data_IF_326789102214
#
_entry.id   IF_326789102214
#
_cell.length_a   1.000
_cell.length_b   1.000
_cell.length_c   1.000
_cell.angle_alpha   90.00
_cell.angle_beta   90.00
_cell.angle_gamma   90.00
#
_symmetry.space_group_name_H-M   'P 1'
#
loop_
_entity.id
_entity.type
_entity.pdbx_description
1 polymer ?
#
# COMPACT_ATOMS: atom_id res chain seq x y z
N UNK A 1 2.54 -15.69 10.45
CA UNK A 1 2.50 -16.18 8.69
C UNK A 1 2.77 -17.53 8.06
N UNK A 2 3.86 -18.31 8.60
CA UNK A 2 4.10 -19.74 8.36
C UNK A 2 2.45 -20.26 8.24
N UNK A 3 1.73 -20.59 9.10
CA UNK A 3 0.58 -21.57 9.16
C UNK A 3 -0.13 -21.13 8.95
N UNK A 4 -0.95 -20.02 8.19
CA UNK A 4 -1.27 -19.58 7.23
C UNK A 4 -1.19 -18.85 5.74
N UNK A 5 -0.15 -18.34 5.45
CA UNK A 5 0.61 -18.45 4.61
C UNK A 5 -0.19 -18.67 2.99
N UNK A 6 -0.93 -20.39 3.06
CA UNK A 6 -1.64 -19.84 1.74
C UNK A 6 -3.09 -19.43 1.64
N UNK A 7 -3.92 -19.12 2.94
CA UNK A 7 -4.67 -18.42 3.36
C UNK A 7 -4.40 -17.14 2.82
N UNK A 8 -3.49 -16.55 3.31
CA UNK A 8 -2.87 -15.04 3.36
C UNK A 8 -2.82 -14.74 1.74
N UNK A 9 -2.05 -15.80 1.10
CA UNK A 9 -2.16 -15.57 -0.41
C UNK A 9 -3.06 -15.51 -0.97
N UNK A 10 -4.34 -16.69 -0.60
CA UNK A 10 -5.45 -16.97 -1.45
C UNK A 10 -6.54 -15.31 -1.00
N UNK A 11 -6.05 -14.94 -0.07
CA UNK A 11 -6.73 -13.48 0.27
C UNK A 11 -6.25 -12.35 -0.33
N UNK A 12 -5.16 -12.44 -0.94
CA UNK A 12 -4.44 -11.12 -1.47
C UNK A 12 -5.54 -11.40 -3.31
N UNK A 13 -6.55 -12.57 -3.57
CA UNK A 13 -7.22 -12.16 -4.71
C UNK A 13 -8.79 -11.80 -4.52
N UNK A 14 -8.75 -11.66 -2.47
CA UNK A 14 -10.82 -11.46 -2.32
C UNK A 14 -11.26 -10.47 -2.87
N UNK A 15 -12.91 -10.46 -2.87
CA UNK A 15 -13.04 -9.63 -3.38
C UNK A 15 -13.45 -8.09 -2.64
N UNK A 16 -13.02 -7.94 -1.38
CA UNK A 16 -13.04 -7.05 -0.63
C UNK A 16 -11.24 -6.57 -0.59
N UNK A 17 -11.36 -4.89 -1.37
CA UNK A 17 -9.85 -4.27 -0.81
C UNK A 17 -8.95 -4.48 0.12
N UNK A 18 -10.13 -3.83 1.37
CA UNK A 18 -9.42 -3.86 2.65
C UNK A 18 -8.62 -5.09 2.75
N UNK A 19 -9.66 -6.73 3.10
CA UNK A 19 -8.62 -8.14 2.85
C UNK A 19 -7.95 -8.13 1.90
N UNK A 20 -7.67 -8.00 0.91
CA UNK A 20 -6.14 -7.66 0.01
C UNK A 20 -5.36 -6.92 0.38
N UNK A 21 -5.61 -5.79 1.06
CA UNK A 21 -4.43 -4.85 2.10
C UNK A 21 -4.28 -5.63 3.30
N UNK A 22 -5.17 -6.22 4.03
CA UNK A 22 -4.33 -6.58 5.15
C UNK A 22 -3.27 -8.10 4.75
N UNK A 23 -3.97 -8.68 3.50
CA UNK A 23 -3.20 -10.07 3.68
C UNK A 23 -1.94 -9.75 3.47
N UNK A 24 -1.54 -8.48 1.96
CA UNK A 24 -0.26 -8.12 1.55
C UNK A 24 0.06 -7.56 2.65
N UNK A 25 -0.54 -6.65 3.84
CA UNK A 25 0.77 -6.21 4.67
C UNK A 25 1.10 -7.45 5.69
N UNK A 26 -0.07 -8.55 5.97
CA UNK A 26 1.16 -9.64 6.79
C UNK A 26 1.86 -10.68 6.07
N UNK A 27 1.97 -10.65 4.88
CA UNK A 27 2.71 -11.28 3.99
C UNK A 27 4.54 -10.22 3.44
N UNK A 28 3.86 -9.54 3.96
CA UNK A 28 4.76 -8.44 3.15
C UNK A 28 5.74 -7.61 4.42
N UNK A 29 5.08 -8.06 5.84
CA UNK A 29 5.53 -7.90 6.71
C UNK A 29 7.09 -9.33 7.68
N UNK A 30 6.22 -10.52 7.63
CA UNK A 30 6.99 -12.01 7.63
C UNK A 30 6.51 -12.94 6.87
N UNK A 31 6.12 -12.43 5.66
CA UNK A 31 6.75 -13.80 4.58
C UNK A 31 7.76 -13.73 3.87
N UNK A 32 8.94 -14.56 2.90
CA UNK A 32 9.87 -14.43 2.45
C UNK A 32 9.45 -13.31 0.93
N UNK A 33 11.15 -13.51 0.73
CA UNK A 33 11.01 -12.67 -0.92
C UNK A 33 9.94 -12.14 -1.58
N UNK A 34 9.16 -13.64 -1.94
CA UNK A 34 8.24 -13.45 -3.04
C UNK A 34 6.92 -13.33 -2.29
N UNK A 35 6.68 -13.19 -1.21
CA UNK A 35 5.67 -12.66 -0.25
C UNK A 35 5.75 -11.00 -0.53
N UNK A 36 6.92 -10.68 -0.16
CA UNK A 36 7.04 -9.06 -0.02
C UNK A 36 7.01 -8.27 -1.04
N UNK A 37 7.70 -9.40 -2.66
CA UNK A 37 7.01 -9.14 -3.93
C UNK A 37 5.38 -8.13 -4.06
N UNK A 38 5.26 -9.44 -4.33
CA UNK A 38 3.82 -9.50 -3.96
C UNK A 38 2.61 -8.32 -3.29
N UNK A 39 3.39 -8.84 -1.94
CA UNK A 39 2.98 -7.78 -1.07
C UNK A 39 2.64 -5.83 -1.50
N UNK A 40 3.94 -5.85 -2.04
CA UNK A 40 4.21 -4.37 -2.66
C UNK A 40 3.48 -4.43 -3.72
N UNK A 41 3.09 -5.31 -4.90
CA UNK A 41 2.66 -5.06 -6.08
C UNK A 41 0.64 -4.71 -5.58
N UNK A 42 0.76 -6.01 -4.60
CA UNK A 42 -0.97 -5.38 -3.95
C UNK A 42 -1.32 -4.48 -3.73
N UNK A 43 -0.10 -3.61 -2.90
CA UNK A 43 -0.64 -2.26 -2.11
C UNK A 43 -0.25 -1.07 -2.89
N UNK A 44 0.65 -1.45 -3.89
CA UNK A 44 0.80 0.21 -4.83
C UNK A 44 -0.90 0.07 -5.80
N UNK A 45 -1.08 -1.30 -6.34
CA UNK A 45 -2.16 -1.22 -7.04
C UNK A 45 -3.30 -0.91 -6.71
N UNK A 46 -3.31 -1.12 -5.42
CA UNK A 46 -4.74 -0.29 -4.43
C UNK A 46 -4.60 1.07 -3.93
N UNK A 47 -3.32 1.79 -4.40
CA UNK A 47 -2.82 2.98 -3.58
C UNK A 47 -3.92 4.39 -4.71
N UNK A 48 -3.79 4.13 -5.60
CA UNK A 48 -5.04 4.92 -6.51
C UNK A 48 -6.62 5.69 -5.83
N UNK A 49 -6.28 6.47 -5.20
CA UNK A 49 -7.43 7.30 -4.71
C UNK A 49 -8.75 7.83 -5.33
N UNK A 50 -8.50 8.20 -6.91
CA UNK A 50 -9.17 8.07 -7.80
C UNK A 50 -9.67 7.05 -8.74
N UNK A 51 -9.04 6.22 -8.00
CA UNK A 51 -9.91 4.38 -8.31
C UNK A 51 -10.01 3.54 -7.66
N UNK A 52 -9.29 3.56 -6.40
CA UNK A 52 -9.59 2.78 -5.45
C UNK A 52 -10.99 2.92 -4.66
N UNK A 53 -10.82 4.60 -4.52
CA UNK A 53 -11.73 4.96 -3.68
C UNK A 53 -10.50 5.63 -2.57
N UNK A 54 -10.64 6.93 -1.65
CA UNK A 54 -9.78 7.34 -0.51
C UNK A 54 -9.34 6.31 0.72
N UNK A 55 -10.76 5.79 1.46
CA UNK A 55 -10.37 4.93 2.16
C UNK A 55 -9.59 3.42 2.06
N UNK A 56 -9.50 3.28 0.98
CA UNK A 56 -8.60 2.02 0.29
C UNK A 56 -7.15 2.10 0.13
N UNK A 57 -7.14 3.51 -0.42
CA UNK A 57 -5.72 3.77 -1.07
C UNK A 57 -5.11 4.02 0.32
N UNK A 58 -6.02 4.84 1.67
CA UNK A 58 -4.86 5.53 2.56
C UNK A 58 -4.57 3.83 3.32
N UNK A 59 -5.17 2.80 3.80
CA UNK A 59 -4.72 1.50 3.98
C UNK A 59 -4.11 0.42 2.93
N UNK A 60 -4.08 1.19 1.82
CA UNK A 60 -2.88 0.48 1.10
C UNK A 60 -1.64 1.17 1.41
N UNK A 61 -1.44 2.95 1.23
CA UNK A 61 -0.39 3.21 1.63
C UNK A 61 -0.03 3.11 3.05
N UNK A 62 -0.87 3.34 3.89
CA UNK A 62 -0.27 2.80 5.46
C UNK A 62 0.57 1.16 5.73
N UNK A 63 -0.02 0.21 4.61
CA UNK A 63 0.63 -0.93 4.53
C UNK A 63 1.83 -1.09 4.19
N UNK A 64 2.22 -0.16 3.05
CA UNK A 64 3.10 -0.07 2.66
C UNK A 64 4.51 0.62 3.49
N UNK A 65 4.22 1.63 4.18
CA UNK A 65 4.73 2.78 5.29
C UNK A 65 5.44 1.79 6.30
N UNK A 66 4.42 0.81 6.69
CA UNK A 66 4.80 -0.41 7.84
C UNK A 66 5.48 -1.47 6.98
N UNK A 67 5.94 -1.46 5.83
CA UNK A 67 7.14 -2.39 5.30
C UNK A 67 8.33 -1.70 5.00
N UNK A 68 8.62 -0.86 5.18
CA UNK A 68 9.31 0.20 5.62
C UNK A 68 10.66 0.45 3.91
N UNK A 69 11.34 1.26 3.99
CA UNK A 69 11.97 2.09 2.46
C UNK A 69 12.63 1.01 1.96
N UNK A 70 13.23 0.17 2.47
CA UNK A 70 13.88 -1.19 1.87
C UNK A 70 12.85 -1.90 0.61
N UNK A 71 12.10 -2.55 1.57
CA UNK A 71 10.91 -3.20 1.05
C UNK A 71 10.62 -2.45 -0.63
N UNK A 72 9.88 -1.29 -0.02
CA UNK A 72 8.95 -0.48 -0.74
C UNK A 72 10.09 0.57 -2.11
N UNK A 73 11.55 0.67 -2.21
CA UNK A 73 12.42 1.02 -2.50
C UNK A 73 11.76 0.65 -4.62
N UNK A 74 11.85 -0.21 -4.70
CA UNK A 74 11.46 -0.83 -5.98
C UNK A 74 10.53 -0.03 -6.77
N UNK A 75 8.99 0.16 -6.15
CA UNK A 75 7.97 1.06 -6.40
C UNK A 75 7.89 2.24 -6.00
N UNK A 76 8.86 3.19 -5.80
CA UNK A 76 9.14 4.59 -5.32
C UNK A 76 8.71 5.61 -6.60
N UNK A 77 8.91 5.20 -7.79
CA UNK A 77 8.74 5.80 -9.23
C UNK A 77 6.65 5.84 -9.44
N UNK A 78 6.62 4.41 -9.07
CA UNK A 78 5.06 4.39 -8.72
C UNK A 78 4.32 5.00 -7.86
N UNK A 79 4.66 5.16 -6.52
CA UNK A 79 4.05 6.73 -5.60
C UNK A 79 4.57 7.40 -5.86
N UNK A 80 5.42 7.81 -6.23
CA UNK A 80 5.50 9.37 -7.05
C UNK A 80 4.30 9.99 -8.25
N UNK A 81 3.99 8.97 -8.91
CA UNK A 81 3.20 9.33 -9.64
C UNK A 81 1.20 8.98 -9.12
N UNK A 82 0.94 8.66 -8.12
CA UNK A 82 -0.39 8.68 -7.02
C UNK A 82 -0.76 9.28 -7.58
N UNK A 83 -1.75 10.13 -7.96
CA UNK A 83 -2.74 11.40 -7.60
C UNK A 83 -2.42 11.91 -6.55
N UNK A 84 -2.28 13.40 -6.04
CA UNK A 84 -2.05 13.74 -4.82
C UNK A 84 -3.45 14.61 -4.63
N UNK A 85 -4.10 14.84 -5.76
CA UNK A 85 -5.34 16.21 -5.54
C UNK A 85 -6.65 14.76 -5.96
N UNK A 86 -7.35 14.74 -5.06
CA UNK A 86 -8.78 14.33 -4.79
C UNK A 86 -10.31 15.58 -4.67
N UNK A 87 -10.86 16.15 -5.47
CA UNK A 87 -11.50 17.09 -5.66
C UNK A 87 -12.68 16.89 -5.41
N UNK A 88 -13.08 15.45 -5.52
CA UNK A 88 -14.64 15.28 -4.98
C UNK A 88 -14.68 14.82 -3.25
N UNK A 89 -13.58 14.81 -3.16
CA UNK A 89 -13.86 14.36 -1.75
C UNK A 89 -13.86 15.67 -0.47
N UNK A 90 -14.35 15.51 0.25
CA UNK A 90 -14.42 16.65 1.16
C UNK A 90 -12.71 17.24 1.42
N UNK A 91 -12.96 18.29 2.39
CA UNK A 91 -11.37 19.13 2.63
C UNK A 91 -10.86 18.15 3.86
N UNK A 92 -11.36 17.69 4.68
CA UNK A 92 -10.62 16.97 5.43
C UNK A 92 -9.75 15.78 5.23
N UNK A 93 -10.24 14.73 4.45
CA UNK A 93 -10.13 14.03 3.09
C UNK A 93 -9.02 14.26 2.62
N UNK A 94 -8.77 15.28 1.50
CA UNK A 94 -8.00 15.64 0.94
C UNK A 94 -6.54 15.57 1.02
N UNK A 95 -6.42 15.64 2.14
CA UNK A 95 -4.46 15.97 2.78
C UNK A 95 -4.62 14.63 3.35
N UNK A 96 -4.91 13.23 3.40
CA UNK A 96 -4.55 12.27 4.17
C UNK A 96 -3.72 11.52 2.91
N UNK A 97 -3.84 10.93 1.97
CA UNK A 97 -3.08 10.59 0.87
C UNK A 97 -1.88 10.83 0.38
N UNK A 98 -2.32 12.37 0.03
CA UNK A 98 -0.83 13.17 -0.14
C UNK A 98 0.11 13.16 0.87
N UNK A 99 0.04 13.63 2.19
CA UNK A 99 0.46 13.31 3.36
C UNK A 99 1.08 11.87 3.39
N UNK A 100 0.85 10.93 3.16
CA UNK A 100 0.68 9.36 2.84
C UNK A 100 2.41 9.21 1.91
N UNK A 101 2.05 9.59 1.15
CA UNK A 101 2.46 9.87 -0.39
C UNK A 101 3.98 10.86 0.38
N UNK A 102 3.93 11.72 0.68
CA UNK A 102 5.38 12.67 0.92
C UNK A 102 6.03 11.78 2.14
N UNK A 103 5.29 11.28 3.22
CA UNK A 103 6.19 10.43 3.79
C UNK A 103 6.84 9.20 3.61
N UNK A 104 6.56 8.48 2.34
CA UNK A 104 7.11 7.57 1.93
C UNK A 104 8.08 7.96 0.89
N UNK A 105 8.05 8.91 0.68
CA UNK A 105 9.17 9.76 -0.70
C UNK A 105 10.46 10.37 0.51
N UNK A 106 9.96 10.87 1.63
CA UNK A 106 10.85 11.26 2.33
C UNK A 106 11.79 10.14 2.84
N UNK A 107 11.11 9.25 3.37
CA UNK A 107 11.45 7.94 3.87
C UNK A 107 13.02 7.48 2.86
N UNK A 108 13.11 7.31 2.03
CA UNK A 108 13.41 7.25 0.65
C UNK A 108 14.85 7.97 0.49
N UNK A 109 14.91 9.16 0.75
CA UNK A 109 15.77 10.20 0.64
C UNK A 109 17.45 10.16 1.78
N UNK A 110 16.57 9.45 2.80
CA UNK A 110 17.63 9.28 4.02
C UNK A 110 18.43 7.83 3.96
N UNK A 111 18.38 7.13 3.04
CA UNK A 111 19.39 6.01 2.44
C UNK A 111 20.33 6.41 1.50
#
# INVERSE_FOLDING_TARGET
VAEAHDSLQKALKDHSKSVRCIAAEALGKYGDQQDVENAVDTLISLSDQKKEGVYVAMLALNGLDKLGSEKVARVQDQIAKLPLKNNQLDRRLQSYVPRLIERLQEQHKVD
#
